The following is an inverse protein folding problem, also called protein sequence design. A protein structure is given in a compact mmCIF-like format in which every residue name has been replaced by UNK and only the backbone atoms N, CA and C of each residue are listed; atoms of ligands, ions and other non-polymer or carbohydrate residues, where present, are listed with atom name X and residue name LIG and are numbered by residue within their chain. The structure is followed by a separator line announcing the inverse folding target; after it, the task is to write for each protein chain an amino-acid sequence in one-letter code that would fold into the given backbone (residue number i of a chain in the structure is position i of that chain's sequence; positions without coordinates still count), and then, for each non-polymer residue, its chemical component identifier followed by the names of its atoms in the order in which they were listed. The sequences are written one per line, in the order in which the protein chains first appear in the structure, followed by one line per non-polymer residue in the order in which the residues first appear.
data_IF_057032482150
#
_entry.id   IF_057032482150
#
_cell.length_a   1.000
_cell.length_b   1.000
_cell.length_c   1.000
_cell.angle_alpha   90.00
_cell.angle_beta   90.00
_cell.angle_gamma   90.00
#
_symmetry.space_group_name_H-M   'P 1'
#
loop_
_entity.id
_entity.type
_entity.pdbx_description
1 polymer ?
#
# COMPACT_ATOMS: atom_id res chain seq x y z
N UNK A 1 14.57 16.38 -7.93
CA UNK A 1 13.59 17.60 -7.94
C UNK A 1 13.81 18.66 -9.37
N UNK A 2 15.09 18.24 -9.50
CA UNK A 2 15.32 19.97 -10.98
C UNK A 2 15.06 18.99 -12.24
N UNK A 3 15.00 17.33 -12.63
CA UNK A 3 14.95 16.38 -13.54
C UNK A 3 13.22 16.65 -13.86
N UNK A 4 12.39 16.62 -12.63
CA UNK A 4 10.84 16.98 -13.12
C UNK A 4 10.75 18.15 -13.21
N UNK A 5 11.44 19.23 -13.17
CA UNK A 5 10.92 20.57 -13.77
C UNK A 5 10.93 20.77 -14.69
N UNK A 6 12.35 20.19 -15.46
CA UNK A 6 12.58 20.34 -16.42
C UNK A 6 11.99 19.09 -17.88
N UNK A 7 11.41 18.01 -17.71
CA UNK A 7 10.13 17.45 -17.86
C UNK A 7 8.90 18.14 -18.03
N UNK A 8 8.49 18.83 -16.92
CA UNK A 8 7.24 19.51 -16.97
C UNK A 8 7.46 20.67 -18.11
N UNK A 9 8.79 21.25 -18.62
CA UNK A 9 8.72 22.56 -19.62
C UNK A 9 7.84 21.87 -20.55
N UNK A 10 8.16 20.66 -21.11
CA UNK A 10 7.94 19.88 -22.60
C UNK A 10 6.39 19.41 -22.67
N UNK A 11 5.56 19.11 -21.21
CA UNK A 11 4.41 18.49 -21.06
C UNK A 11 3.10 19.29 -21.21
N UNK A 12 2.34 19.12 -21.95
CA UNK A 12 0.74 20.71 -22.66
C UNK A 12 0.07 19.83 -21.32
N UNK A 13 0.22 19.03 -20.45
CA UNK A 13 -0.55 18.17 -19.43
C UNK A 13 0.16 18.79 -18.06
N UNK A 14 -0.48 18.49 -16.98
CA UNK A 14 -0.26 18.22 -15.44
C UNK A 14 0.41 16.92 -15.42
N UNK A 15 1.48 16.37 -14.71
CA UNK A 15 1.62 15.28 -14.38
C UNK A 15 0.63 14.61 -13.20
N UNK A 16 0.00 12.96 -13.36
CA UNK A 16 -0.78 12.88 -12.15
C UNK A 16 0.16 12.68 -11.05
N UNK A 17 -0.15 13.02 -9.71
CA UNK A 17 0.91 12.91 -8.61
C UNK A 17 0.21 12.22 -7.39
N UNK A 18 -0.59 11.86 -7.93
CA UNK A 18 -1.54 10.88 -7.58
C UNK A 18 -1.71 9.38 -8.13
N UNK A 19 -1.72 8.21 -7.38
CA UNK A 19 -1.92 6.46 -7.67
C UNK A 19 -3.60 6.40 -6.98
N UNK A 20 -4.24 5.71 -7.71
CA UNK A 20 -5.56 5.37 -7.40
C UNK A 20 -5.14 3.55 -7.28
N UNK A 21 -6.20 3.54 -6.01
CA UNK A 21 -6.43 2.64 -5.07
C UNK A 21 -7.82 1.97 -5.32
N UNK A 22 -8.16 0.59 -6.02
CA UNK A 22 -9.64 -0.09 -6.32
C UNK A 22 -9.52 -1.35 -5.58
N UNK A 23 -10.72 -0.31 -4.96
CA UNK A 23 -11.43 -1.84 -3.62
C UNK A 23 -12.53 -1.95 -4.48
N UNK A 24 -12.63 -3.65 -4.70
CA UNK A 24 -13.97 -4.30 -5.27
C UNK A 24 -13.98 -5.63 -4.64
N UNK A 25 -15.42 -5.90 -4.62
CA UNK A 25 -16.17 -6.96 -3.50
C UNK A 25 -16.91 -7.95 -4.77
N UNK A 26 -16.89 -9.26 -4.33
CA UNK A 26 -17.36 -10.40 -4.88
C UNK A 26 -19.06 -10.00 -4.52
N UNK A 27 -19.76 -9.75 -3.04
CA UNK A 27 -20.92 -9.45 -3.02
C UNK A 27 -20.58 -8.18 -2.30
N UNK A 28 -22.06 -7.76 -1.85
CA UNK A 28 -22.35 -6.77 -1.16
C UNK A 28 -22.07 -6.81 0.38
N UNK A 29 -22.20 -8.24 1.19
CA UNK A 29 -21.44 -8.82 2.33
C UNK A 29 -20.02 -8.91 2.51
N UNK A 30 -19.07 -7.49 2.76
CA UNK A 30 -18.08 -7.21 3.06
C UNK A 30 -17.17 -6.63 3.86
N UNK A 31 -16.13 -6.93 4.39
CA UNK A 31 -15.56 -6.63 5.54
C UNK A 31 -15.02 -5.32 4.63
N UNK A 32 -15.52 -3.82 5.18
CA UNK A 32 -14.41 -2.59 5.25
C UNK A 32 -14.38 -2.02 6.79
N UNK A 33 -13.38 -1.90 7.16
CA UNK A 33 -13.12 -1.48 8.10
C UNK A 33 -12.23 -0.55 8.71
N UNK A 34 -13.55 1.02 8.51
CA UNK A 34 -12.85 2.76 8.34
C UNK A 34 -11.93 2.35 9.56
N UNK A 35 -10.74 3.09 9.27
CA UNK A 35 -9.12 3.10 10.62
C UNK A 35 -9.65 3.76 11.44
N UNK A 36 -10.30 3.47 12.68
CA UNK A 36 -10.52 4.05 13.59
C UNK A 36 -9.83 5.42 13.67
N UNK A 37 -10.10 6.85 12.93
CA UNK A 37 -9.20 7.96 13.45
C UNK A 37 -8.35 8.02 15.13
N UNK A 38 -7.11 8.11 14.75
CA UNK A 38 -6.18 7.83 15.98
C UNK A 38 -7.26 8.20 17.24
N UNK A 39 -6.74 7.75 18.58
CA UNK A 39 -7.97 8.36 19.67
C UNK A 39 -7.84 9.82 20.05
N UNK A 40 -9.17 10.44 19.53
CA UNK A 40 -9.89 11.48 19.91
C UNK A 40 -8.63 12.28 20.66
N UNK A 41 -7.80 12.81 20.27
CA UNK A 41 -7.63 13.88 21.02
C UNK A 41 -7.93 15.04 20.77
N UNK A 42 -9.58 15.72 20.84
CA UNK A 42 -10.08 16.34 20.96
C UNK A 42 -9.95 17.77 19.76
N UNK A 43 -8.79 17.33 18.68
CA UNK A 43 -8.53 18.57 17.63
C UNK A 43 -9.39 18.36 16.46
N UNK A 44 -9.98 18.90 15.78
CA UNK A 44 -10.44 18.90 14.38
C UNK A 44 -9.35 18.39 13.62
N UNK A 45 -9.37 17.29 13.20
CA UNK A 45 -7.98 17.12 11.93
C UNK A 45 -8.81 17.30 10.84
N UNK A 46 -7.73 18.68 10.48
CA UNK A 46 -7.71 19.33 9.09
C UNK A 46 -7.36 18.15 8.11
N UNK A 47 -8.13 18.35 7.01
CA UNK A 47 -8.31 17.98 5.81
C UNK A 47 -7.39 16.96 5.13
N UNK A 48 -5.91 17.36 5.66
CA UNK A 48 -4.33 16.96 5.34
C UNK A 48 -4.14 15.76 6.07
N UNK A 49 -4.55 14.51 6.03
CA UNK A 49 -4.00 13.61 6.77
C UNK A 49 -5.35 12.43 7.67
N UNK A 50 -6.36 12.68 7.37
CA UNK A 50 -7.53 12.15 8.29
C UNK A 50 -7.57 10.35 7.68
N UNK A 51 -7.22 9.66 8.24
CA UNK A 51 -7.97 8.67 7.69
C UNK A 51 -9.58 7.85 6.93
N UNK A 52 -9.85 9.02 7.19
CA UNK A 52 -11.14 8.77 7.02
C UNK A 52 -11.40 9.96 5.61
N UNK A 53 -10.24 10.59 5.05
CA UNK A 53 -10.31 10.59 3.42
C UNK A 53 -9.65 9.61 2.45
N UNK A 54 -10.48 9.58 1.27
CA UNK A 54 -9.77 8.99 0.13
C UNK A 54 -8.97 9.23 -0.36
N UNK A 55 -7.81 10.51 -0.03
CA UNK A 55 -6.76 10.78 -0.27
C UNK A 55 -5.72 10.42 1.16
N UNK A 56 -4.67 9.68 1.08
CA UNK A 56 -3.41 9.68 1.46
C UNK A 56 -2.74 10.07 1.48
N UNK A 57 -2.15 11.60 1.93
CA UNK A 57 -1.22 12.34 1.90
C UNK A 57 -0.08 12.23 2.77
N UNK A 58 -0.17 11.01 3.31
CA UNK A 58 0.80 10.46 4.54
C UNK A 58 1.27 9.22 4.52
N UNK A 59 1.57 8.84 3.34
CA UNK A 59 1.84 7.33 2.53
C UNK A 59 2.94 8.22 1.48
N UNK A 60 4.21 8.56 1.26
CA UNK A 60 5.19 8.90 0.23
C UNK A 60 5.14 7.83 -0.74
N UNK A 61 5.17 8.52 -1.80
CA UNK A 61 4.97 7.63 -3.49
C UNK A 61 6.29 6.77 -3.06
N UNK A 62 6.24 6.28 -4.51
CA UNK A 62 7.71 4.95 -4.94
C UNK A 62 8.60 5.57 -4.41
N UNK A 63 9.57 5.03 -3.30
CA UNK A 63 11.12 5.25 -3.73
C UNK A 63 11.81 4.98 -5.23
N UNK A 64 12.55 6.32 -5.45
CA UNK A 64 13.02 6.04 -6.84
C UNK A 64 14.54 4.94 -6.83
N UNK A 65 14.80 4.45 -6.09
CA UNK A 65 15.85 3.66 -5.50
C UNK A 65 14.88 2.26 -4.69
N UNK A 66 15.03 1.04 -5.89
CA UNK A 66 14.57 0.07 -5.80
C UNK A 66 13.22 -0.42 -5.59
N UNK A 67 12.63 0.74 -6.18
CA UNK A 67 10.94 0.54 -6.92
C UNK A 67 10.31 -0.09 -5.51
N UNK A 68 10.23 -0.02 -4.57
CA UNK A 68 9.18 -0.78 -3.60
C UNK A 68 8.44 0.35 -3.23
N UNK A 69 7.26 -0.28 -2.70
CA UNK A 69 5.87 0.60 -2.03
C UNK A 69 6.27 0.70 -0.56
N UNK A 70 5.86 1.87 0.13
CA UNK A 70 5.89 1.65 1.40
C UNK A 70 5.12 0.64 2.23
N UNK A 71 5.63 0.23 3.33
CA UNK A 71 5.24 -0.85 4.14
C UNK A 71 3.89 -0.73 5.01
N UNK A 72 3.58 0.86 5.06
CA UNK A 72 2.63 1.67 5.64
C UNK A 72 1.17 1.43 4.38
N UNK A 73 1.84 1.45 3.24
CA UNK A 73 0.76 1.78 2.33
C UNK A 73 -0.18 0.25 1.84
N UNK A 74 0.67 -0.90 2.31
CA UNK A 74 -0.15 -2.47 2.92
C UNK A 74 -0.57 -2.60 3.66
N UNK A 75 0.20 -2.27 5.10
CA UNK A 75 -0.76 -2.28 6.45
C UNK A 75 -1.87 -1.79 6.69
N UNK A 76 -2.31 -0.70 6.08
CA UNK A 76 -3.49 0.13 5.81
C UNK A 76 -4.62 -0.19 4.92
N UNK A 77 -4.27 -0.81 3.73
CA UNK A 77 -4.59 -1.73 3.02
C UNK A 77 -5.30 -2.92 3.73
N UNK A 78 -4.50 -3.83 4.18
CA UNK A 78 -4.64 -5.09 5.10
C UNK A 78 -5.52 -5.10 5.95
N UNK A 79 -4.90 -4.04 6.94
CA UNK A 79 -6.31 -3.30 8.29
C UNK A 79 -7.43 -3.43 7.71
N UNK A 80 -7.76 -2.33 7.00
CA UNK A 80 -9.13 -2.22 6.45
C UNK A 80 -9.96 -3.29 5.70
N UNK A 81 -9.33 -4.21 5.31
CA UNK A 81 -9.96 -5.39 4.49
C UNK A 81 -9.97 -6.38 4.95
N UNK A 82 -9.24 -7.00 5.65
CA UNK A 82 -8.86 -8.18 6.64
C UNK A 82 -8.74 -8.48 7.97
N UNK A 83 -8.80 -9.49 8.52
CA UNK A 83 -8.99 -9.81 9.65
C UNK A 83 -7.62 -10.18 10.02
N UNK A 84 -6.74 -10.79 11.11
CA UNK A 84 -6.12 -11.81 11.58
C UNK A 84 -6.54 -13.02 11.34
N UNK A 85 -4.90 -13.97 10.71
CA UNK A 85 -5.53 -15.36 9.96
C UNK A 85 -6.08 -15.38 8.82
N UNK A 86 -7.05 -14.39 7.82
CA UNK A 86 -7.48 -14.16 6.49
C UNK A 86 -6.43 -14.64 5.71
N UNK A 87 -6.56 -15.28 4.54
CA UNK A 87 -5.78 -15.15 3.89
C UNK A 87 -5.78 -13.94 2.95
N UNK A 88 -4.25 -13.17 2.57
CA UNK A 88 -3.94 -12.58 1.65
C UNK A 88 -3.57 -13.54 0.10
N UNK A 89 -3.86 -12.86 -0.99
CA UNK A 89 -3.46 -13.52 -1.95
C UNK A 89 -2.62 -12.67 -3.32
N UNK A 90 -1.80 -12.45 -3.45
CA UNK A 90 -0.98 -12.04 -4.10
C UNK A 90 -0.41 -12.16 -5.46
N UNK A 91 -0.85 -12.13 -6.59
CA UNK A 91 -0.81 -12.58 -7.88
C UNK A 91 0.54 -11.95 -8.64
N UNK A 92 0.96 -10.47 -8.10
CA UNK A 92 2.24 -10.45 -8.26
C UNK A 92 3.28 -9.67 -7.38
N UNK A 93 3.56 -10.50 -7.01
CA UNK A 93 4.54 -10.48 -5.91
C UNK A 93 5.75 -9.36 -5.75
N UNK A 94 6.32 -9.78 -6.83
CA UNK A 94 7.32 -9.31 -7.03
C UNK A 94 8.72 -9.48 -5.73
N UNK A 95 9.41 -8.42 -5.49
CA UNK A 95 9.82 -8.54 -3.77
C UNK A 95 9.36 -9.04 -2.65
N UNK A 96 7.91 -9.08 -2.44
CA UNK A 96 7.31 -9.55 -1.42
C UNK A 96 6.53 -8.37 -0.36
N UNK A 97 6.64 -6.95 -1.14
CA UNK A 97 5.62 -6.18 -0.05
C UNK A 97 4.78 -6.63 0.44
N UNK A 98 3.94 -6.71 -0.20
CA UNK A 98 2.42 -7.35 0.58
C UNK A 98 2.95 -8.65 1.40
N UNK A 99 3.39 -9.84 1.37
CA UNK A 99 3.84 -10.70 1.84
C UNK A 99 4.32 -10.30 3.59
N UNK A 100 5.29 -9.48 3.23
CA UNK A 100 6.17 -8.90 4.69
C UNK A 100 4.55 -8.24 5.12
N UNK A 101 4.13 -7.72 5.01
CA UNK A 101 2.83 -6.37 5.48
C UNK A 101 1.71 -7.54 6.12
N UNK A 102 1.52 -8.51 5.11
CA UNK A 102 0.63 -9.71 5.32
C UNK A 102 1.11 -10.31 6.88
N UNK A 103 2.63 -10.76 6.62
CA UNK A 103 3.04 -11.49 8.45
C UNK A 103 3.16 -11.00 9.52
N UNK A 104 4.15 -9.60 9.05
CA UNK A 104 3.75 -8.67 10.31
C UNK A 104 2.05 -8.30 10.77
N UNK A 105 1.38 -8.24 10.31
CA UNK A 105 -0.08 -7.70 10.63
C UNK A 105 -0.59 -9.33 11.14
N UNK A 106 0.43 -10.41 11.05
CA UNK A 106 -0.98 -11.52 11.30
C UNK A 106 -1.90 -12.03 10.68
N UNK A 107 -1.50 -11.77 9.44
CA UNK A 107 -2.11 -12.78 8.03
C UNK A 107 -1.69 -13.90 7.38
N UNK A 108 -2.34 -14.60 6.97
CA UNK A 108 -1.84 -15.67 5.74
C UNK A 108 -1.43 -15.41 4.84
N UNK A 109 -0.28 -15.75 3.95
CA UNK A 109 0.31 -15.31 2.64
C UNK A 109 0.33 -16.06 1.67
N UNK A 110 -0.28 -16.12 0.62
CA UNK A 110 0.08 -16.34 -0.77
C UNK A 110 0.33 -15.62 -1.77
N UNK A 111 1.58 -15.45 -2.59
CA UNK A 111 2.41 -14.85 -3.41
C UNK A 111 2.33 -15.58 -4.52
N UNK A 112 2.70 -15.16 -5.76
CA UNK A 112 3.11 -15.58 -7.17
C UNK A 112 3.99 -14.70 -7.46
N UNK A 113 5.09 -15.17 -8.24
CA UNK A 113 5.99 -14.64 -8.69
C UNK A 113 6.57 -15.15 -10.10
N UNK A 114 7.16 -14.77 -11.41
CA UNK A 114 7.50 -15.71 -12.44
C UNK A 114 8.95 -15.41 -12.44
N UNK A 115 9.98 -14.47 -12.38
CA UNK A 115 11.29 -13.85 -11.92
C UNK A 115 11.59 -14.88 -10.84
N UNK A 116 13.15 -15.53 -10.77
CA UNK A 116 13.54 -16.24 -9.57
C UNK A 116 13.90 -15.43 -8.89
N UNK A 117 15.00 -14.44 -9.67
CA UNK A 117 15.22 -13.51 -8.75
C UNK A 117 14.77 -12.85 -7.68
N UNK A 118 13.46 -12.47 -7.63
CA UNK A 118 12.73 -11.69 -7.06
C UNK A 118 12.01 -12.27 -5.93
N UNK A 119 11.26 -13.97 -6.63
CA UNK A 119 11.20 -14.82 -5.79
C UNK A 119 11.73 -14.76 -4.87
N UNK A 120 13.27 -15.32 -4.70
CA UNK A 120 13.86 -15.46 -3.97
C UNK A 120 14.47 -14.37 -2.81
N UNK A 121 14.52 -13.26 -3.36
CA UNK A 121 13.97 -12.25 -2.41
C UNK A 121 13.30 -11.78 -1.61
N UNK A 122 12.00 -12.38 -2.48
CA UNK A 122 10.66 -11.94 -1.41
C UNK A 122 10.87 -12.75 -0.52
N UNK A 123 11.39 -14.16 -0.52
CA UNK A 123 11.01 -15.12 0.63
C UNK A 123 12.07 -14.76 1.55
N UNK A 124 13.27 -14.32 1.44
CA UNK A 124 13.99 -13.91 2.28
C UNK A 124 13.82 -12.65 3.30
N UNK A 125 12.74 -12.14 2.89
CA UNK A 125 12.15 -10.70 2.93
C UNK A 125 11.01 -11.04 3.73
N UNK A 126 10.14 -11.97 3.69
CA UNK A 126 8.88 -12.40 3.98
C UNK A 126 9.61 -13.21 4.97
N UNK A 127 11.02 -13.96 5.11
CA UNK A 127 11.28 -14.93 6.42
C UNK A 127 11.38 -14.02 7.47
N UNK A 128 12.61 -13.11 6.75
CA UNK A 128 12.74 -12.28 8.22
C UNK A 128 11.86 -11.06 8.87
N UNK A 129 10.68 -11.18 8.42
CA UNK A 129 10.01 -10.01 8.61
C UNK A 129 9.06 -10.24 9.98
#
# INVERSE_FOLDING_TARGET
RKRRFDEMKNSKTWENETSDIWFATKTEDFLFKQHPAGKKTGKPVDHQGSIESNLWVDIPGIAEEGGHYPQKLFSRILEASSFKLNWVLDPFMGAGDVGVASKQSGRRYIGFETNKDYLLLAMKRVDNS
#
